data_IF_636467161730
#
_entry.id   IF_636467161730
#
_cell.length_a   1.000
_cell.length_b   1.000
_cell.length_c   1.000
_cell.angle_alpha   90.00
_cell.angle_beta   90.00
_cell.angle_gamma   90.00
#
_symmetry.space_group_name_H-M   'P 1'
#
loop_
_entity.id
_entity.type
_entity.pdbx_description
1 polymer ?
#
# COMPACT_ATOMS: atom_id res chain seq x y z
N UNK A 1 -0.60 -23.45 0.05
CA UNK A 1 -0.50 -22.46 -0.19
C UNK A 1 -0.17 -22.38 -2.17
N UNK A 2 -0.91 -21.65 -2.77
CA UNK A 2 -0.98 -21.97 -4.37
C UNK A 2 0.66 -20.78 -4.61
N UNK A 3 1.26 -21.06 -5.56
CA UNK A 3 1.69 -19.73 -5.50
C UNK A 3 1.28 -18.44 -6.15
N UNK A 4 2.09 -17.05 -6.35
CA UNK A 4 1.79 -16.50 -6.72
C UNK A 4 2.82 -15.82 -7.98
N UNK A 5 2.26 -15.95 -8.86
CA UNK A 5 3.10 -15.39 -10.32
C UNK A 5 2.78 -13.56 -10.58
N UNK A 6 3.93 -12.95 -10.31
CA UNK A 6 4.16 -11.54 -10.85
C UNK A 6 4.84 -11.37 -11.81
N UNK A 7 4.20 -11.22 -12.95
CA UNK A 7 4.70 -11.17 -14.50
C UNK A 7 6.02 -9.64 -13.49
N UNK A 8 7.22 -9.66 -14.75
CA UNK A 8 8.49 -9.02 -14.59
C UNK A 8 7.89 -7.39 -14.76
N UNK A 9 7.15 -7.06 -15.53
CA UNK A 9 7.14 -5.76 -16.04
C UNK A 9 5.93 -5.06 -14.69
N UNK A 10 5.18 -5.73 -13.85
CA UNK A 10 4.57 -5.39 -12.94
C UNK A 10 5.01 -4.96 -11.85
N UNK A 11 6.31 -6.19 -11.47
CA UNK A 11 7.27 -6.28 -10.26
C UNK A 11 8.43 -4.79 -10.54
N UNK A 12 8.95 -4.46 -11.43
CA UNK A 12 9.37 -2.97 -12.34
C UNK A 12 8.47 -2.49 -11.86
N UNK A 13 7.43 -2.29 -12.22
CA UNK A 13 6.46 -1.58 -12.03
C UNK A 13 5.93 -1.00 -10.40
N UNK A 14 5.85 -2.02 -9.55
CA UNK A 14 5.98 -1.98 -7.72
C UNK A 14 7.06 -1.20 -7.59
N UNK A 15 8.62 -1.68 -8.18
CA UNK A 15 9.95 -1.10 -7.90
C UNK A 15 10.10 0.31 -8.20
N UNK A 16 9.54 0.45 -9.35
CA UNK A 16 9.43 2.10 -9.85
C UNK A 16 8.42 2.93 -8.81
N UNK A 17 7.21 2.39 -8.63
CA UNK A 17 6.49 3.42 -7.85
C UNK A 17 7.06 3.32 -6.40
N UNK A 18 7.97 2.62 -6.03
CA UNK A 18 8.69 2.78 -4.71
C UNK A 18 9.86 3.99 -4.69
N UNK A 19 10.41 3.82 -5.47
CA UNK A 19 11.30 4.93 -6.00
C UNK A 19 11.28 6.00 -6.08
N UNK A 20 10.25 6.17 -6.37
CA UNK A 20 9.41 7.54 -6.86
C UNK A 20 8.70 8.33 -5.51
N UNK A 21 8.55 7.41 -4.71
CA UNK A 21 8.01 8.05 -3.88
C UNK A 21 9.09 8.05 -2.38
N UNK A 22 10.34 7.58 -2.50
CA UNK A 22 11.49 7.72 -1.68
C UNK A 22 11.44 9.22 -0.98
N UNK A 23 11.63 9.65 -0.08
CA UNK A 23 11.74 8.65 1.15
C UNK A 23 10.70 8.24 1.92
N UNK A 24 9.56 7.92 1.27
CA UNK A 24 8.37 7.96 1.59
C UNK A 24 7.38 6.33 1.45
N UNK A 25 6.88 5.59 2.37
CA UNK A 25 6.64 4.78 1.81
C UNK A 25 5.41 4.46 0.77
N UNK A 26 5.54 3.55 -0.08
CA UNK A 26 4.26 3.51 -1.42
C UNK A 26 3.64 2.26 -0.60
N UNK A 27 2.43 2.42 -1.36
CA UNK A 27 1.36 1.05 -0.77
C UNK A 27 0.44 1.06 -2.73
N UNK A 28 -0.18 -0.60 -2.75
CA UNK A 28 -0.84 -0.58 -3.39
C UNK A 28 -1.67 -1.69 -3.63
N UNK A 29 -2.01 -2.24 -4.65
CA UNK A 29 -2.70 -3.49 -4.93
C UNK A 29 -2.19 -4.11 -6.49
N UNK A 30 -2.43 -5.87 -5.93
CA UNK A 30 -2.20 -6.42 -7.42
C UNK A 30 -3.48 -7.28 -7.78
N UNK A 31 -4.03 -7.53 -8.81
CA UNK A 31 -4.77 -8.20 -8.91
C UNK A 31 -4.91 -9.05 -10.55
N UNK A 32 -5.93 -9.71 -10.46
CA UNK A 32 -5.22 -11.19 -11.18
C UNK A 32 -6.07 -11.88 -11.09
N UNK A 33 -6.00 -12.78 -11.72
CA UNK A 33 -6.34 -14.31 -11.40
C UNK A 33 -6.22 -15.09 -11.17
N UNK A 34 -6.49 -16.80 -10.63
CA UNK A 34 -5.76 -17.91 -10.54
C UNK A 34 -4.78 -17.71 -9.95
N UNK A 35 -3.98 -16.60 -9.23
CA UNK A 35 -2.52 -16.76 -8.61
C UNK A 35 -1.76 -15.91 -9.81
N UNK A 36 -2.36 -15.62 -10.89
CA UNK A 36 -1.29 -14.92 -11.73
C UNK A 36 -1.81 -13.26 -11.57
N UNK A 37 -1.07 -12.21 -11.51
CA UNK A 37 -0.97 -11.27 -11.57
C UNK A 37 -1.13 -10.61 -12.73
N UNK A 38 -2.33 -9.42 -13.20
CA UNK A 38 -2.15 -8.66 -14.57
C UNK A 38 -2.59 -7.29 -14.47
N UNK A 39 -2.55 -6.76 -12.99
CA UNK A 39 -2.96 -5.35 -12.56
C UNK A 39 -1.98 -4.74 -11.79
N UNK A 40 -1.83 -3.32 -11.88
CA UNK A 40 -1.03 -3.38 -10.50
C UNK A 40 -1.70 -1.53 -10.55
N UNK A 41 -2.45 -1.25 -9.10
CA UNK A 41 -3.32 -0.23 -8.62
C UNK A 41 -2.57 0.44 -7.68
N UNK A 42 -1.37 1.71 -8.13
CA UNK A 42 -1.01 2.43 -7.51
C UNK A 42 -1.76 3.12 -6.06
N UNK A 43 -1.77 3.08 -5.14
CA UNK A 43 -2.73 3.71 -3.91
C UNK A 43 -1.61 4.86 -3.43
N UNK A 44 -2.25 6.08 -3.08
CA UNK A 44 -1.93 7.47 -2.20
C UNK A 44 -2.09 6.76 -0.82
N UNK A 45 -0.52 7.08 -0.01
CA UNK A 45 -0.39 6.70 1.41
C UNK A 45 -0.73 8.01 1.47
N UNK A 46 -1.73 8.04 2.77
CA UNK A 46 -2.42 9.31 3.28
C UNK A 46 -1.33 9.76 4.39
N UNK A 47 -0.81 8.59 5.01
CA UNK A 47 0.11 9.02 6.42
C UNK A 47 1.26 9.71 6.14
N UNK A 48 1.98 9.49 5.13
CA UNK A 48 2.98 10.53 4.43
C UNK A 48 3.02 11.93 4.35
N UNK A 49 1.24 12.18 3.36
CA UNK A 49 0.94 13.08 2.89
C UNK A 49 0.26 14.07 3.73
N UNK A 50 -0.44 13.14 4.56
CA UNK A 50 -1.31 14.20 5.63
C UNK A 50 -1.52 13.83 7.03
N UNK A 51 -1.52 14.79 8.04
CA UNK A 51 -0.97 14.58 8.94
C UNK A 51 -2.44 13.94 9.57
N UNK A 52 -2.39 13.08 10.85
CA UNK A 52 -2.91 12.06 11.69
C UNK A 52 -4.24 12.05 11.66
N UNK A 53 -4.67 13.33 11.56
CA UNK A 53 -6.43 13.99 11.51
C UNK A 53 -7.26 12.76 11.24
N UNK A 54 -6.99 12.21 9.58
CA UNK A 54 -7.41 11.15 8.95
C UNK A 54 -7.20 10.00 9.54
N UNK A 55 -5.90 9.50 10.62
CA UNK A 55 -6.24 8.39 11.30
C UNK A 55 -7.28 7.96 12.15
N UNK A 56 -8.05 9.04 12.88
CA UNK A 56 -9.07 8.82 13.57
C UNK A 56 -10.17 7.65 13.33
N UNK A 57 -10.25 6.96 12.34
CA UNK A 57 -11.00 6.04 11.75
C UNK A 57 -10.18 4.53 12.24
N UNK A 58 -9.03 4.27 13.14
CA UNK A 58 -8.41 3.73 13.76
C UNK A 58 -8.11 3.30 14.72
N UNK A 59 -8.25 2.26 15.48
CA UNK A 59 -7.38 2.01 17.11
C UNK A 59 -7.13 2.89 17.80
N UNK A 60 -7.76 3.30 19.07
CA UNK A 60 -7.26 4.70 19.30
C UNK A 60 -6.01 4.81 20.29
N UNK A 61 -5.58 3.57 20.73
CA UNK A 61 -4.02 3.16 20.90
C UNK A 61 -3.06 3.61 19.72
N UNK A 62 -3.36 3.00 19.22
CA UNK A 62 -2.37 3.35 17.36
C UNK A 62 -2.69 4.74 17.16
N UNK A 63 -3.63 5.03 17.18
CA UNK A 63 -3.54 6.20 17.18
C UNK A 63 -3.20 7.97 18.17
N UNK A 64 -2.88 7.32 19.03
CA UNK A 64 -2.43 7.73 20.69
C UNK A 64 -0.75 7.77 20.46
N UNK A 65 -0.16 6.59 19.61
CA UNK A 65 1.02 6.71 19.50
C UNK A 65 1.57 6.84 18.29
N UNK A 66 1.01 7.38 16.74
CA UNK A 66 1.39 7.80 15.88
C UNK A 66 0.88 9.24 16.11
N UNK A 67 0.28 10.26 16.78
CA UNK A 67 0.26 11.60 17.22
C UNK A 67 1.92 12.00 17.88
N UNK A 68 2.46 10.81 18.46
CA UNK A 68 3.43 11.71 18.88
C UNK A 68 4.86 11.76 18.32
N UNK A 69 4.51 11.13 17.38
CA UNK A 69 5.44 11.08 16.01
C UNK A 69 5.46 12.12 14.72
N UNK A 70 6.71 12.68 14.70
CA UNK A 70 7.49 13.06 13.40
C UNK A 70 6.37 12.83 11.71
N UNK A 71 6.12 13.06 10.96
CA UNK A 71 5.38 13.36 9.78
C UNK A 71 6.11 12.10 8.96
N UNK A 72 7.28 11.85 9.23
CA UNK A 72 8.39 10.98 8.65
C UNK A 72 8.21 9.44 9.55
N UNK A 73 8.53 9.88 10.67
CA UNK A 73 8.37 8.72 11.73
C UNK A 73 7.61 8.22 11.50
N UNK A 74 6.20 8.65 11.48
CA UNK A 74 4.91 8.22 11.12
C UNK A 74 4.75 6.95 9.51
N UNK A 75 5.26 8.05 8.37
CA UNK A 75 5.16 7.08 7.39
C UNK A 75 6.04 5.93 7.04
N UNK A 76 7.03 5.94 8.06
CA UNK A 76 7.96 4.62 8.30
C UNK A 76 7.64 3.27 9.19
N UNK A 77 6.51 3.38 9.79
CA UNK A 77 6.34 2.47 10.33
C UNK A 77 4.16 2.26 10.20
N UNK A 78 3.50 3.10 9.25
CA UNK A 78 2.34 3.13 8.90
C UNK A 78 2.19 3.19 7.29
N UNK A 79 1.73 2.66 6.66
CA UNK A 79 0.65 3.04 5.87
C UNK A 79 -0.82 2.76 6.05
N UNK A 80 -1.67 3.93 5.23
CA UNK A 80 -3.11 4.10 4.92
C UNK A 80 -3.22 4.12 3.34
N UNK A 81 -4.05 3.37 3.23
CA UNK A 81 -4.40 3.22 1.93
C UNK A 81 -5.18 4.37 1.74
N UNK A 82 -5.49 5.35 0.71
CA UNK A 82 -6.70 6.67 0.61
C UNK A 82 -7.60 5.67 0.18
N UNK A 83 -8.97 6.27 0.82
CA UNK A 83 -9.97 5.14 0.76
C UNK A 83 -10.50 5.41 -0.51
N UNK A 84 -10.96 6.54 -1.28
CA UNK A 84 -11.29 7.04 -2.37
C UNK A 84 -10.24 5.91 -3.45
N UNK A 85 -9.44 6.05 -3.60
CA UNK A 85 -8.49 5.28 -4.40
C UNK A 85 -8.46 4.29 -4.35
N UNK A 86 -8.37 3.78 -2.44
CA UNK A 86 -9.11 2.08 -2.33
C UNK A 86 -10.35 1.32 -2.90
N UNK A 87 -11.11 2.51 -2.97
CA UNK A 87 -12.54 1.83 -3.64
C UNK A 87 -12.60 2.21 -5.45
N UNK A 88 -11.82 3.12 -5.96
CA UNK A 88 -12.18 3.08 -7.56
C UNK A 88 -10.57 1.92 -7.99
N UNK A 89 -9.97 1.63 -7.47
CA UNK A 89 -9.18 0.46 -7.48
C UNK A 89 -10.45 -1.01 -7.30
N UNK A 90 -10.84 -0.79 -6.33
CA UNK A 90 -11.88 -2.45 -6.31
C UNK A 90 -12.76 -1.97 -6.90
N UNK A 91 -13.56 -0.97 -7.22
CA UNK A 91 -14.37 -1.18 -8.54
C UNK A 91 -13.81 -1.39 -10.19
N UNK A 92 -12.85 -0.70 -10.09
CA UNK A 92 -12.36 -1.48 -11.38
C UNK A 92 -11.85 -3.13 -11.85
N UNK A 93 -11.90 -3.53 -10.57
CA UNK A 93 -10.97 -5.13 -10.44
C UNK A 93 -12.52 -5.64 -10.38
N UNK A 94 -13.33 -5.46 -9.83
CA UNK A 94 -14.87 -5.86 -10.29
C UNK A 94 -15.17 -5.87 -11.75
N UNK A 95 -14.83 -4.90 -11.91
CA UNK A 95 -15.68 -4.20 -13.58
C UNK A 95 -15.09 -5.31 -14.47
N UNK A 96 -13.51 -5.57 -14.09
CA UNK A 96 -12.74 -6.37 -15.09
C UNK A 96 -12.60 -7.86 -15.08
N UNK A 97 -13.41 -8.41 -13.72
CA UNK A 97 -13.56 -9.81 -13.58
C UNK A 97 -11.99 -10.50 -13.09
N UNK A 98 -11.75 -9.12 -12.20
CA UNK A 98 -10.68 -10.20 -11.18
C UNK A 98 -10.56 -9.98 -9.96
N UNK A 99 -9.85 -10.43 -9.55
CA UNK A 99 -9.85 -10.76 -7.98
C UNK A 99 -8.21 -9.97 -7.30
N UNK A 100 -8.72 -9.54 -5.76
CA UNK A 100 -7.73 -8.42 -5.36
C UNK A 100 -6.66 -9.77 -5.19
N UNK A 101 -5.61 -9.80 -5.44
CA UNK A 101 -4.52 -11.21 -4.86
C UNK A 101 -4.01 -10.31 -3.98
N UNK A 102 -3.28 -9.23 -3.54
CA UNK A 102 -2.31 -8.88 -3.00
C UNK A 102 -2.22 -7.25 -2.63
N UNK A 103 -1.98 -7.19 -1.45
CA UNK A 103 -1.78 -5.44 -1.18
C UNK A 103 -0.21 -5.82 -0.83
N UNK A 104 0.42 -4.29 -1.05
CA UNK A 104 1.65 -4.98 -1.32
C UNK A 104 1.85 -2.96 -0.60
N UNK A 105 3.13 -2.93 0.00
CA UNK A 105 4.19 -1.53 0.58
C UNK A 105 5.40 -1.67 0.32
N UNK A 106 6.25 -0.31 0.26
CA UNK A 106 7.42 -0.24 0.37
C UNK A 106 8.13 -0.41 1.89
N UNK A 107 9.42 -0.57 2.11
CA UNK A 107 10.23 0.16 3.16
C UNK A 107 11.35 0.72 3.04
N UNK A 108 11.58 2.05 2.50
CA UNK A 108 12.76 2.87 2.29
C UNK A 108 14.28 2.55 2.87
N UNK A 109 13.91 2.16 4.29
CA UNK A 109 15.18 2.56 4.65
C UNK A 109 15.55 0.97 5.58
N UNK A 110 14.27 -0.22 5.66
CA UNK A 110 14.12 -1.32 5.97
C UNK A 110 14.16 -2.54 5.22
N UNK A 111 14.44 -3.18 5.80
CA UNK A 111 14.32 -4.39 5.03
C UNK A 111 13.20 -5.05 4.82
N UNK A 112 12.98 -6.05 3.88
CA UNK A 112 11.74 -6.37 3.25
C UNK A 112 11.08 -7.34 4.32
N UNK A 113 10.80 -6.48 5.19
CA UNK A 113 9.94 -7.90 6.45
C UNK A 113 8.83 -7.07 7.05
N UNK A 114 7.49 -7.49 7.53
CA UNK A 114 6.13 -6.55 7.75
C UNK A 114 7.31 -6.46 9.50
N UNK A 115 6.81 -5.20 9.84
CA UNK A 115 7.05 -4.92 11.27
C UNK A 115 6.34 -5.83 11.92
N UNK A 116 6.79 -5.70 13.14
CA UNK A 116 6.74 -6.43 14.08
C UNK A 116 5.66 -5.91 15.53
#
# INVERSE_FOLDING_TARGET
>A
MADLVIPQHILDGMVAHARELDPYECCGLLAGSNGAVTHIYRIKNIVALEGAEKLSSFDPAKAAHLERLSPAERAEIAFVMDMQDFSAAKKDIRNKGLELQVVYHSHPHDPARPSV
#
